data_IF_359210999785
#
_entry.id   IF_359210999785
#
_cell.length_a   1.000
_cell.length_b   1.000
_cell.length_c   1.000
_cell.angle_alpha   90.00
_cell.angle_beta   90.00
_cell.angle_gamma   90.00
#
_symmetry.space_group_name_H-M   'P 1'
#
loop_
_entity.id
_entity.type
_entity.pdbx_description
1 polymer ?
#
# COMPACT_ATOMS: atom_id res chain seq x y z
N UNK A 1 23.03 13.28 0.39
CA UNK A 1 23.31 12.22 0.02
C UNK A 1 22.34 11.92 0.82
N UNK A 2 20.49 11.08 0.70
CA UNK A 2 19.90 10.75 1.73
C UNK A 2 20.20 9.46 2.51
N UNK A 3 20.53 9.26 3.36
CA UNK A 3 20.57 8.14 4.86
C UNK A 3 19.96 6.74 3.85
N UNK A 4 20.42 5.77 3.62
CA UNK A 4 19.75 4.31 2.85
C UNK A 4 19.60 3.63 4.42
N UNK A 5 18.23 3.01 5.01
CA UNK A 5 17.99 2.48 6.24
C UNK A 5 18.50 0.97 5.44
N UNK A 6 19.61 0.77 5.88
CA UNK A 6 20.14 -0.53 5.59
C UNK A 6 19.30 -1.44 7.14
N UNK A 7 19.18 -2.21 6.05
CA UNK A 7 18.42 -3.48 7.63
C UNK A 7 19.65 -4.24 7.92
N UNK A 8 19.53 -3.89 9.52
CA UNK A 8 20.51 -4.02 10.96
C UNK A 8 19.95 -5.41 11.44
N UNK A 9 20.70 -6.26 11.74
CA UNK A 9 20.54 -7.69 12.69
C UNK A 9 20.30 -6.96 13.97
N UNK A 10 18.90 -7.58 14.66
CA UNK A 10 18.57 -6.98 15.57
C UNK A 10 19.15 -7.46 16.83
N UNK A 11 19.74 -8.17 17.04
CA UNK A 11 20.88 -9.22 18.05
C UNK A 11 21.79 -8.38 18.11
N UNK A 12 22.43 -8.34 16.64
CA UNK A 12 24.21 -8.03 16.61
C UNK A 12 24.14 -6.45 16.52
N UNK A 13 23.25 -5.47 15.94
CA UNK A 13 22.99 -4.56 15.08
C UNK A 13 24.34 -4.70 13.83
N UNK A 14 24.47 -5.29 13.27
CA UNK A 14 25.63 -5.77 12.38
C UNK A 14 24.90 -4.77 10.82
N UNK A 15 24.89 -4.38 10.35
CA UNK A 15 24.32 -4.41 8.84
C UNK A 15 24.28 -5.96 8.23
N UNK A 16 23.06 -6.26 7.74
CA UNK A 16 22.60 -7.71 7.14
C UNK A 16 23.58 -7.01 6.02
N UNK A 17 23.92 -8.27 5.45
CA UNK A 17 24.75 -8.65 4.12
C UNK A 17 23.85 -8.18 2.47
N UNK A 18 23.85 -7.19 2.05
CA UNK A 18 23.35 -7.31 0.63
C UNK A 18 23.98 -8.19 -0.62
N UNK A 19 22.43 -8.75 -0.89
CA UNK A 19 22.89 -9.43 -2.08
C UNK A 19 21.57 -8.82 -2.89
N UNK A 20 21.19 -9.22 -4.61
CA UNK A 20 20.71 -9.36 -5.15
C UNK A 20 19.55 -9.53 -4.80
N UNK A 21 18.00 -9.37 -4.61
CA UNK A 21 16.98 -9.94 -5.07
C UNK A 21 16.43 -10.90 -5.91
N UNK A 22 15.74 -12.26 -5.55
CA UNK A 22 15.72 -13.24 -6.22
C UNK A 22 14.53 -13.13 -6.80
N UNK A 23 13.85 -11.66 -7.16
CA UNK A 23 12.86 -11.21 -7.89
C UNK A 23 12.53 -11.48 -9.05
N UNK A 24 11.19 -12.36 -9.68
CA UNK A 24 11.17 -12.45 -10.95
C UNK A 24 10.87 -11.40 -11.87
N UNK A 25 10.94 -10.13 -11.46
CA UNK A 25 11.13 -8.88 -11.73
C UNK A 25 10.83 -7.52 -10.45
N UNK A 26 10.01 -6.87 -11.41
CA UNK A 26 10.06 -5.12 -10.15
C UNK A 26 9.56 -5.75 -9.00
N UNK A 27 9.59 -5.30 -7.91
CA UNK A 27 9.10 -5.66 -6.60
C UNK A 27 8.65 -4.44 -5.91
N UNK A 28 7.73 -4.50 -4.89
CA UNK A 28 7.40 -3.60 -4.19
C UNK A 28 7.72 -3.58 -2.68
N UNK A 29 7.56 -2.49 -2.23
CA UNK A 29 8.17 -1.90 -0.74
C UNK A 29 6.56 -2.12 0.20
N UNK A 30 6.63 -2.49 1.40
CA UNK A 30 5.21 -2.87 1.85
C UNK A 30 5.61 -2.59 3.39
N UNK A 31 5.01 -1.74 4.14
CA UNK A 31 4.66 -1.60 5.72
C UNK A 31 4.51 -2.56 6.17
N UNK A 32 5.09 -3.02 6.49
CA UNK A 32 4.42 -4.79 7.49
C UNK A 32 3.69 -4.19 8.28
N UNK A 33 3.83 -3.17 9.46
CA UNK A 33 3.17 -2.87 10.83
C UNK A 33 1.97 -2.21 10.34
N UNK A 34 1.86 -1.48 8.84
CA UNK A 34 0.33 -1.00 8.44
C UNK A 34 -0.39 -2.52 7.89
N UNK A 35 -0.05 -3.37 6.97
CA UNK A 35 -0.48 -4.52 6.99
C UNK A 35 -0.99 -5.12 7.94
N UNK A 36 -0.07 -5.27 9.16
CA UNK A 36 -0.61 -6.61 9.77
C UNK A 36 -1.55 -6.03 11.17
N UNK A 37 -1.37 -4.51 11.29
CA UNK A 37 -2.95 -3.94 11.82
C UNK A 37 -3.90 -3.56 11.08
N UNK A 38 -4.10 -3.61 9.60
CA UNK A 38 -5.34 -4.24 8.80
C UNK A 38 -5.26 -5.37 9.20
N UNK A 39 -4.61 -6.17 9.24
CA UNK A 39 -5.16 -8.08 9.29
C UNK A 39 -5.46 -8.49 10.45
N UNK A 40 -5.28 -7.69 11.53
CA UNK A 40 -5.17 -7.79 12.82
C UNK A 40 -6.75 -7.11 13.10
N UNK A 41 -6.88 -5.98 12.77
CA UNK A 41 -7.83 -5.38 12.91
C UNK A 41 -9.62 -5.86 12.90
N UNK A 42 -10.32 -5.94 13.53
CA UNK A 42 -11.87 -6.53 13.63
C UNK A 42 -12.50 -5.49 12.89
N UNK A 43 -12.30 -4.51 12.75
CA UNK A 43 -12.62 -3.33 11.30
C UNK A 43 -12.94 -4.01 10.23
N UNK A 44 -12.11 -4.61 9.66
CA UNK A 44 -12.36 -5.14 8.19
C UNK A 44 -12.60 -6.61 8.45
N UNK A 45 -12.84 -6.97 7.79
CA UNK A 45 -13.61 -8.20 7.32
C UNK A 45 -12.72 -9.41 6.71
N UNK A 46 -12.62 -10.27 6.27
CA UNK A 46 -11.46 -11.63 5.71
C UNK A 46 -11.32 -11.03 3.86
N UNK A 47 -12.59 -10.56 3.37
CA UNK A 47 -12.67 -10.10 1.85
C UNK A 47 -11.87 -8.97 1.87
N UNK A 48 -12.30 -7.71 2.52
CA UNK A 48 -11.95 -6.70 2.79
C UNK A 48 -10.33 -6.66 3.17
N UNK A 49 -9.61 -7.51 3.81
CA UNK A 49 -8.01 -8.28 3.95
C UNK A 49 -7.89 -8.07 2.86
N UNK A 50 -8.36 -9.31 2.11
CA UNK A 50 -7.62 -10.13 1.04
C UNK A 50 -7.75 -9.13 0.02
N UNK A 51 -8.61 -7.91 -0.08
CA UNK A 51 -8.71 -7.31 -0.98
C UNK A 51 -7.75 -6.61 -1.21
N UNK A 52 -6.87 -5.72 0.13
CA UNK A 52 -5.67 -4.95 0.62
C UNK A 52 -4.72 -6.04 0.21
N UNK A 53 -4.66 -7.30 0.56
CA UNK A 53 -3.58 -7.95 -0.27
C UNK A 53 -3.66 -7.95 -1.62
N UNK A 54 -4.21 -8.19 -2.13
CA UNK A 54 -4.49 -8.10 -3.82
C UNK A 54 -3.86 -6.78 -4.06
N UNK A 55 -4.48 -5.92 -3.40
CA UNK A 55 -3.83 -4.41 -4.03
C UNK A 55 -2.84 -3.80 -4.00
N UNK A 56 -1.60 -4.71 -2.94
CA UNK A 56 -0.10 -4.51 -2.87
C UNK A 56 0.20 -5.10 -4.13
N UNK A 57 -0.52 -6.40 -4.34
CA UNK A 57 0.65 -7.23 -5.46
C UNK A 57 0.28 -6.73 -7.08
N UNK A 58 -1.01 -5.90 -6.98
CA UNK A 58 -1.45 -5.40 -8.57
C UNK A 58 -1.41 -3.67 -8.77
N UNK A 59 -0.84 -3.22 -7.83
CA UNK A 59 -0.96 -1.71 -7.76
C UNK A 59 0.07 -0.87 -8.90
N UNK A 60 0.28 -0.42 -9.54
CA UNK A 60 0.87 0.10 -10.92
C UNK A 60 2.49 0.85 -10.09
N UNK A 61 3.37 0.53 -10.85
CA UNK A 61 4.42 1.72 -10.42
C UNK A 61 4.15 3.44 -10.09
N UNK A 62 4.95 3.72 -9.88
CA UNK A 62 4.82 5.13 -9.21
C UNK A 62 3.77 5.24 -8.38
N UNK A 63 2.96 6.34 -9.13
CA UNK A 63 1.79 7.16 -8.58
C UNK A 63 0.45 6.32 -9.55
N UNK A 64 0.73 5.89 -10.17
CA UNK A 64 -0.07 5.16 -11.39
C UNK A 64 -1.51 4.77 -10.96
N UNK A 65 -2.60 5.00 -11.05
CA UNK A 65 -3.69 4.02 -10.70
C UNK A 65 -4.10 2.93 -11.45
N UNK A 66 -4.38 1.29 -11.48
CA UNK A 66 -4.72 0.49 -11.94
C UNK A 66 -6.18 0.49 -12.89
N UNK A 67 -5.56 0.62 -14.01
CA UNK A 67 -6.36 0.98 -15.36
C UNK A 67 -7.47 -0.35 -15.61
N UNK A 68 -8.61 -0.73 -14.01
CA UNK A 68 -9.64 -1.02 -14.18
C UNK A 68 -10.24 -1.47 -13.87
N UNK A 69 -11.38 -1.60 -14.16
CA UNK A 69 -13.35 -1.19 -13.79
C UNK A 69 -13.66 -1.98 -12.31
N UNK A 70 -14.48 -1.91 -11.65
CA UNK A 70 -14.90 -2.66 -10.58
C UNK A 70 -15.39 -3.83 -10.88
N UNK A 71 -15.98 -4.14 -12.27
CA UNK A 71 -16.38 -5.58 -13.01
C UNK A 71 -14.88 -6.05 -13.38
N UNK A 72 -13.75 -5.47 -14.26
CA UNK A 72 -12.54 -6.10 -14.13
C UNK A 72 -12.13 -7.01 -13.00
N UNK A 73 -12.26 -6.14 -12.17
CA UNK A 73 -11.82 -6.52 -10.66
C UNK A 73 -12.30 -7.57 -9.95
N UNK A 74 -13.73 -7.81 -10.29
CA UNK A 74 -14.56 -8.90 -8.96
C UNK A 74 -14.31 -9.80 -10.30
N UNK A 75 -13.85 -9.86 -11.84
CA UNK A 75 -13.94 -11.34 -12.75
C UNK A 75 -12.44 -11.59 -12.07
N UNK A 76 -11.09 -10.78 -11.51
CA UNK A 76 -10.14 -11.52 -11.40
C UNK A 76 -10.11 -11.81 -9.79
N UNK A 77 -10.81 -11.38 -9.27
CA UNK A 77 -10.82 -11.68 -7.66
C UNK A 77 -12.18 -12.48 -7.25
N UNK A 78 -12.83 -13.52 -8.26
CA UNK A 78 -14.26 -14.43 -7.86
C UNK A 78 -15.03 -13.53 -6.91
N UNK A 79 -15.50 -12.48 -6.99
CA UNK A 79 -16.20 -11.11 -6.18
C UNK A 79 -17.22 -10.74 -7.45
N UNK A 80 -18.63 -10.27 -6.83
CA UNK A 80 -19.39 -9.76 -7.53
C UNK A 80 -18.61 -7.91 -7.54
N UNK A 81 -19.14 -7.73 -9.03
CA UNK A 81 -18.94 -6.39 -8.75
C UNK A 81 -19.58 -5.13 -7.66
N UNK A 82 -20.64 -5.29 -7.24
CA UNK A 82 -21.44 -4.51 -6.04
C UNK A 82 -20.27 -5.01 -4.56
N UNK A 83 -19.45 -6.23 -4.43
CA UNK A 83 -19.08 -6.30 -3.47
C UNK A 83 -17.92 -5.61 -3.40
N UNK A 84 -17.15 -5.29 -4.78
CA UNK A 84 -15.84 -5.23 -5.05
C UNK A 84 -16.08 -3.16 -4.47
N UNK A 85 -16.89 -3.11 -5.21
CA UNK A 85 -17.70 -1.31 -4.94
C UNK A 85 -17.38 -1.35 -3.96
N UNK A 86 -17.85 -2.21 -2.53
CA UNK A 86 -18.40 -1.72 -1.84
C UNK A 86 -17.06 -1.38 -0.86
N UNK A 87 -16.40 -2.80 -0.96
CA UNK A 87 -15.00 -2.66 -0.29
C UNK A 87 -14.08 -1.83 -0.57
N UNK A 88 -13.98 -1.26 -1.80
CA UNK A 88 -13.08 0.20 -1.80
C UNK A 88 -13.55 1.20 -2.01
N UNK A 89 -14.90 1.52 -1.92
CA UNK A 89 -15.49 2.63 -0.81
C UNK A 89 -15.14 2.71 0.16
N UNK A 90 -15.21 1.42 0.79
CA UNK A 90 -14.25 1.44 2.58
C UNK A 90 -12.99 1.39 2.50
N UNK A 91 -12.20 0.61 1.94
CA UNK A 91 -11.02 0.95 1.80
C UNK A 91 -10.35 2.45 1.51
N UNK A 92 -10.93 3.38 0.70
CA UNK A 92 -11.00 4.78 0.34
C UNK A 92 -11.01 6.04 1.47
N UNK A 93 -12.19 5.48 2.05
CA UNK A 93 -12.67 5.94 3.57
C UNK A 93 -11.44 6.00 4.55
N UNK A 94 -10.96 4.82 4.74
CA UNK A 94 -9.94 4.85 5.70
C UNK A 94 -8.25 4.84 4.72
N UNK A 95 -8.30 5.93 3.44
CA UNK A 95 -6.97 6.17 2.95
C UNK A 95 -6.16 4.97 2.42
N UNK A 96 -6.92 3.96 3.06
CA UNK A 96 -6.15 2.90 2.66
C UNK A 96 -5.55 2.46 0.89
N UNK A 97 -6.81 2.53 0.02
CA UNK A 97 -6.99 3.06 -1.42
C UNK A 97 -7.11 4.60 -1.28
N UNK A 98 -5.92 5.06 -2.27
CA UNK A 98 -6.06 6.16 -3.48
C UNK A 98 -6.90 6.37 -4.54
N UNK A 99 -7.79 7.30 -4.85
CA UNK A 99 -8.42 7.61 -5.83
C UNK A 99 -7.28 8.41 -6.89
N UNK A 100 -6.96 7.88 -7.97
CA UNK A 100 -6.19 8.36 -9.23
C UNK A 100 -6.75 8.10 -10.42
N UNK A 101 -7.66 8.82 -10.81
CA UNK A 101 -8.53 9.19 -12.20
C UNK A 101 -9.51 8.54 -11.91
N UNK A 102 -10.49 9.08 -13.24
CA UNK A 102 -12.00 8.83 -12.95
C UNK A 102 -12.33 8.72 -14.36
N UNK A 103 -13.40 7.89 -15.22
CA UNK A 103 -13.99 7.61 -16.59
C UNK A 103 -15.08 7.26 -16.11
N UNK A 104 -16.25 8.33 -16.94
CA UNK A 104 -17.35 8.43 -16.77
C UNK A 104 -17.87 8.68 -15.10
N UNK A 105 -18.55 7.65 -14.81
CA UNK A 105 -18.71 7.46 -13.47
C UNK A 105 -17.92 6.29 -12.14
N UNK A 106 -16.90 6.02 -13.07
CA UNK A 106 -15.82 4.88 -12.60
C UNK A 106 -14.50 5.74 -11.83
N UNK A 107 -14.19 5.22 -10.92
CA UNK A 107 -12.79 5.65 -10.16
C UNK A 107 -12.16 4.92 -10.57
N UNK A 108 -9.99 5.11 -10.87
CA UNK A 108 -9.39 3.82 -10.23
C UNK A 108 -8.74 4.37 -9.39
N UNK A 109 -8.37 3.38 -8.79
CA UNK A 109 -7.27 3.07 -7.33
C UNK A 109 -6.43 2.63 -7.68
N UNK A 110 -5.31 2.86 -6.28
CA UNK A 110 -4.69 2.23 -5.95
C UNK A 110 -4.19 2.16 -4.79
N UNK A 111 -3.19 1.33 -4.24
CA UNK A 111 -2.70 1.23 -2.61
C UNK A 111 -2.21 2.45 -2.37
N UNK A 112 -2.32 3.13 -1.11
CA UNK A 112 -1.92 4.05 -0.56
C UNK A 112 -0.04 3.90 -0.49
N UNK A 113 0.49 4.95 -1.07
CA UNK A 113 2.18 4.85 -0.92
C UNK A 113 2.64 4.82 0.52
N UNK A 114 1.89 5.07 1.98
CA UNK A 114 2.62 4.57 3.15
C UNK A 114 1.69 3.00 2.94
N UNK A 115 1.31 1.98 2.76
CA UNK A 115 1.31 0.81 2.99
C UNK A 115 1.92 0.02 1.93
N UNK A 116 1.67 0.52 0.20
CA UNK A 116 3.07 -0.27 -0.49
C UNK A 116 2.92 0.91 -1.45
N UNK A 117 4.64 0.71 -1.92
CA UNK A 117 5.28 1.42 -2.67
C UNK A 117 6.18 0.67 -4.37
N UNK A 118 5.86 0.55 -4.96
CA UNK A 118 6.58 0.19 -6.56
C UNK A 118 7.15 1.32 -6.97
N UNK A 119 8.74 1.31 -6.78
CA UNK A 119 9.22 2.05 -7.20
C UNK A 119 10.74 2.91 -6.05
N UNK A 120 11.40 3.22 -5.89
CA UNK A 120 12.69 3.89 -4.97
C UNK A 120 12.04 4.84 -4.09
N UNK A 121 12.34 4.73 -2.85
CA UNK A 121 12.43 5.30 -1.22
C UNK A 121 12.44 6.79 -2.05
N UNK A 122 12.66 7.33 -3.05
CA UNK A 122 12.75 8.89 -2.89
C UNK A 122 11.58 9.25 -3.86
N UNK A 123 11.31 8.57 -4.90
CA UNK A 123 9.98 8.58 -5.22
C UNK A 123 8.43 8.26 -4.54
N UNK A 124 8.60 7.25 -3.46
CA UNK A 124 7.78 6.65 -2.71
C UNK A 124 7.38 8.47 -1.71
N UNK A 125 8.86 9.13 -1.02
CA UNK A 125 8.65 9.96 -0.58
C UNK A 125 7.83 11.18 -1.11
N UNK A 126 8.18 11.39 -2.53
CA UNK A 126 7.63 12.71 -3.09
C UNK A 126 5.99 11.79 -3.55
N UNK A 127 5.80 10.83 -3.47
CA UNK A 127 4.66 10.53 -3.61
C UNK A 127 3.73 10.40 -2.22
N UNK A 128 3.82 10.08 -0.93
CA UNK A 128 3.52 10.56 0.16
C UNK A 128 3.14 12.00 0.35
N UNK A 129 3.83 12.46 -0.37
CA UNK A 129 3.28 14.27 -0.04
C UNK A 129 2.11 14.51 -0.46
N UNK A 130 0.96 13.96 -1.48
CA UNK A 130 0.28 13.89 -2.06
C UNK A 130 -1.14 13.18 -1.81
N UNK A 131 -0.73 12.70 -0.56
CA UNK A 131 -1.82 11.54 0.31
C UNK A 131 -1.68 12.03 1.56
N UNK A 132 -3.09 11.83 2.25
CA UNK A 132 -2.53 11.95 3.75
C UNK A 132 -2.60 10.47 4.50
N UNK A 133 -2.48 10.44 5.16
CA UNK A 133 -1.46 8.77 6.19
C UNK A 133 -3.52 8.05 5.95
N UNK A 134 -2.34 6.11 5.97
CA UNK A 134 -4.10 5.87 5.98
C UNK A 134 -4.88 5.93 7.84
N UNK A 135 -5.93 6.13 7.26
CA UNK A 135 -7.04 5.96 8.79
C UNK A 135 -7.06 4.18 9.17
N UNK A 136 -6.03 3.87 9.54
CA UNK A 136 -6.22 2.19 10.09
C UNK A 136 -6.36 2.10 11.51
N UNK A 137 -7.71 1.72 11.89
CA UNK A 137 -8.44 1.25 13.29
C UNK A 137 -7.88 0.75 13.84
N UNK A 138 -7.19 1.13 15.23
CA UNK A 138 -6.28 0.84 16.12
C UNK A 138 -4.63 0.45 16.17
N UNK A 139 -4.37 1.44 14.66
CA UNK A 139 -3.06 1.71 14.51
C UNK A 139 -2.06 3.12 15.26
N UNK A 140 -1.40 2.80 16.14
CA UNK A 140 -0.96 4.24 16.58
C UNK A 140 0.28 4.81 15.58
N UNK A 141 0.15 5.99 15.04
CA UNK A 141 1.12 6.87 14.03
C UNK A 141 1.87 7.21 14.88
N UNK A 142 1.95 6.97 16.06
CA UNK A 142 3.27 7.83 16.95
C UNK A 142 4.84 7.45 16.56
N UNK A 143 4.72 6.83 15.45
CA UNK A 143 5.95 6.46 14.87
C UNK A 143 6.40 7.81 14.39
N UNK A 144 7.39 9.51 14.68
CA UNK A 144 7.16 10.60 14.01
C UNK A 144 7.47 10.29 12.50
N UNK A 145 7.52 11.04 11.25
CA UNK A 145 8.26 11.31 10.30
C UNK A 145 9.60 11.98 10.41
N UNK A 146 10.22 11.15 11.44
CA UNK A 146 11.91 10.98 11.44
C UNK A 146 12.79 11.55 9.99
N UNK A 147 12.31 11.82 9.26
CA UNK A 147 12.54 12.37 7.65
C UNK A 147 12.43 13.62 7.30
N UNK A 148 11.44 14.57 8.95
CA UNK A 148 11.33 15.84 8.76
C UNK A 148 12.68 16.46 8.96
N UNK A 149 13.24 15.95 10.11
CA UNK A 149 14.19 16.48 10.96
C UNK A 149 15.94 16.43 10.11
N UNK A 150 15.66 15.99 8.98
CA UNK A 150 17.17 16.15 8.02
C UNK A 150 17.16 16.74 6.85
#
# INVERSE_FOLDING_TARGET
MGAVRRLVDADTGEPVPYAPYAFSGRHTQVDKARVEAITESKAFTPSQKFLVLWWIGVSPEGMEPLRATGADIAKRVGMSADAVGKINRKLVKHRILVVRGRVGNYNFYRISPYIAFHGTGLEQREAVKTCNPPDIPGFDDQIPARWEAQ
#
